data_IF_659113549916
#
_entry.id   IF_659113549916
#
_cell.length_a   1.000
_cell.length_b   1.000
_cell.length_c   1.000
_cell.angle_alpha   90.00
_cell.angle_beta   90.00
_cell.angle_gamma   90.00
#
_symmetry.space_group_name_H-M   'P 1'
#
loop_
_entity.id
_entity.type
_entity.pdbx_description
1 polymer ?
#
# COMPACT_ATOMS: atom_id res chain seq x y z
N UNK A 1 -7.17 -9.14 -24.89
CA UNK A 1 -5.99 -9.37 -23.42
C UNK A 1 -6.03 -7.63 -23.63
N UNK A 2 -5.15 -6.54 -24.93
CA UNK A 2 -4.93 -5.37 -24.67
C UNK A 2 -6.05 -4.47 -24.10
N UNK A 3 -7.49 -4.71 -24.38
CA UNK A 3 -8.50 -4.12 -24.46
C UNK A 3 -9.02 -3.85 -22.84
N UNK A 4 -8.79 -4.72 -21.94
CA UNK A 4 -8.61 -4.29 -20.36
C UNK A 4 -7.49 -3.67 -19.84
N UNK A 5 -6.15 -3.29 -20.16
CA UNK A 5 -5.18 -2.63 -19.85
C UNK A 5 -5.19 -1.42 -19.98
N UNK A 6 -4.26 -0.80 -18.55
CA UNK A 6 -4.50 0.44 -18.52
C UNK A 6 -3.26 0.98 -19.93
N UNK A 7 -3.92 2.40 -19.87
CA UNK A 7 -3.00 3.03 -20.86
C UNK A 7 -2.42 4.23 -20.30
N UNK A 8 -0.99 4.72 -20.49
CA UNK A 8 -0.51 6.36 -19.89
C UNK A 8 -0.99 6.79 -20.50
N UNK A 9 -0.29 8.32 -19.77
CA UNK A 9 -0.68 9.31 -20.41
C UNK A 9 -0.21 10.13 -21.68
N UNK A 10 0.62 8.94 -22.62
CA UNK A 10 1.37 9.12 -23.76
C UNK A 10 0.72 8.14 -24.71
N UNK A 11 -0.48 7.71 -24.52
CA UNK A 11 -1.73 6.60 -24.60
C UNK A 11 -0.93 5.20 -25.20
N UNK A 12 0.13 4.62 -24.58
CA UNK A 12 0.86 3.53 -24.39
C UNK A 12 0.25 2.54 -23.47
N UNK A 13 -0.05 1.37 -24.14
CA UNK A 13 -0.65 0.45 -23.40
C UNK A 13 0.32 -0.18 -22.47
N UNK A 14 -0.24 -0.27 -20.71
CA UNK A 14 0.99 -0.72 -19.68
C UNK A 14 0.55 -2.62 -19.61
N UNK A 15 0.87 -3.02 -18.38
CA UNK A 15 0.84 -4.85 -18.39
C UNK A 15 -0.38 -4.60 -17.17
N UNK A 16 -0.84 -3.97 -16.59
CA UNK A 16 -1.61 -3.64 -15.43
C UNK A 16 -3.41 -3.72 -15.65
N UNK A 17 -3.97 -4.33 -15.53
CA UNK A 17 -5.59 -4.27 -15.92
C UNK A 17 -6.22 -2.98 -15.24
N UNK A 18 -6.72 -2.02 -16.24
CA UNK A 18 -7.50 -0.86 -15.78
C UNK A 18 -8.91 -1.12 -14.62
N UNK A 19 -8.80 -0.83 -13.11
CA UNK A 19 -9.24 -0.82 -12.36
C UNK A 19 -11.03 -0.30 -12.73
N UNK A 20 -11.13 0.54 -13.83
CA UNK A 20 -12.32 1.01 -13.88
C UNK A 20 -13.15 -0.11 -15.08
N UNK A 21 -12.16 -0.72 -15.79
CA UNK A 21 -12.80 -1.51 -17.19
C UNK A 21 -14.30 -2.44 -16.60
N UNK A 22 -15.43 -2.08 -17.28
CA UNK A 22 -16.56 -2.75 -16.85
C UNK A 22 -16.17 -4.47 -16.80
N UNK A 23 -15.15 -5.25 -18.16
CA UNK A 23 -14.97 -6.00 -17.69
C UNK A 23 -14.07 -6.88 -16.97
N UNK A 24 -13.12 -6.00 -16.15
CA UNK A 24 -12.53 -6.19 -15.35
C UNK A 24 -12.98 -6.35 -14.21
N UNK A 25 -13.62 -5.41 -13.75
CA UNK A 25 -14.54 -5.32 -12.38
C UNK A 25 -15.58 -6.75 -12.90
N UNK A 26 -16.25 -6.53 -13.68
CA UNK A 26 -16.95 -7.68 -13.47
C UNK A 26 -16.77 -9.56 -13.44
N UNK A 27 -15.43 -9.10 -13.97
CA UNK A 27 -14.41 -10.31 -13.54
C UNK A 27 -14.46 -10.80 -12.10
N UNK A 28 -14.16 -9.54 -11.47
CA UNK A 28 -13.81 -9.69 -9.65
C UNK A 28 -15.33 -9.84 -9.27
N UNK A 29 -15.87 -9.26 -9.51
CA UNK A 29 -17.53 -9.12 -9.02
C UNK A 29 -17.82 -10.69 -8.83
N UNK A 30 -17.98 -11.37 -9.97
CA UNK A 30 -18.11 -12.55 -10.33
C UNK A 30 -17.58 -13.67 -9.20
N UNK A 31 -16.27 -13.65 -9.13
CA UNK A 31 -15.27 -14.25 -8.35
C UNK A 31 -15.77 -14.30 -6.68
N UNK A 32 -16.21 -12.97 -6.64
CA UNK A 32 -16.55 -12.89 -4.88
C UNK A 32 -17.97 -13.29 -4.83
N UNK A 33 -18.49 -13.23 -5.99
CA UNK A 33 -19.99 -13.78 -5.86
C UNK A 33 -19.80 -15.20 -5.49
N UNK A 34 -19.04 -16.04 -6.39
CA UNK A 34 -18.76 -17.60 -6.14
C UNK A 34 -18.63 -18.30 -5.01
N UNK A 35 -17.85 -17.28 -4.47
CA UNK A 35 -17.03 -17.35 -3.24
C UNK A 35 -18.17 -17.52 -2.49
N UNK A 36 -18.64 -16.09 -2.44
CA UNK A 36 -19.65 -15.76 -1.20
C UNK A 36 -21.06 -16.86 -1.51
N UNK A 37 -21.21 -17.62 -2.49
CA UNK A 37 -22.30 -18.38 -2.72
C UNK A 37 -22.10 -19.72 -2.20
N UNK A 38 -20.76 -20.18 -2.92
CA UNK A 38 -20.68 -21.53 -3.35
C UNK A 38 -19.72 -22.10 -2.37
N UNK A 39 -19.07 -22.00 -1.20
CA UNK A 39 -18.30 -22.13 -0.05
C UNK A 39 -18.51 -21.80 1.04
N UNK A 40 -18.57 -22.75 1.39
CA UNK A 40 -18.60 -22.84 2.97
C UNK A 40 -17.56 -22.11 3.96
N UNK A 41 -17.45 -20.86 4.04
CA UNK A 41 -16.54 -19.64 4.42
C UNK A 41 -17.00 -18.45 4.85
N UNK A 42 -15.96 -18.46 6.43
CA UNK A 42 -16.54 -17.16 7.55
C UNK A 42 -16.36 -15.91 6.33
N UNK A 43 -15.49 -15.37 5.76
CA UNK A 43 -15.08 -14.73 5.35
C UNK A 43 -13.98 -14.83 4.06
N UNK A 44 -14.11 -13.12 3.06
CA UNK A 44 -13.04 -13.24 2.06
C UNK A 44 -12.14 -12.07 2.70
N UNK A 45 -11.01 -11.99 2.20
CA UNK A 45 -9.73 -10.77 2.22
C UNK A 45 -9.64 -10.45 1.09
N UNK A 46 -9.13 -9.56 0.93
CA UNK A 46 -9.45 -8.99 -0.39
C UNK A 46 -7.67 -7.81 -0.43
N UNK A 47 -7.50 -7.79 -1.31
CA UNK A 47 -5.89 -6.86 -1.34
C UNK A 47 -6.07 -6.40 -2.96
N UNK A 48 -5.88 -5.17 -3.13
CA UNK A 48 -5.50 -4.06 -4.13
C UNK A 48 -4.11 -3.77 -3.82
N UNK A 49 -2.90 -4.11 -4.47
CA UNK A 49 -1.44 -3.66 -4.67
C UNK A 49 -1.05 -2.51 -5.82
N UNK A 50 -1.60 -1.25 -5.30
CA UNK A 50 -1.67 -0.55 -7.09
C UNK A 50 -1.01 0.57 -6.74
N UNK A 51 0.20 0.92 -7.26
CA UNK A 51 0.41 2.83 -7.45
C UNK A 51 -0.25 3.53 -7.94
N UNK A 52 -1.11 4.71 -7.22
CA UNK A 52 -1.51 6.13 -7.87
C UNK A 52 -0.52 6.37 -9.21
N UNK A 53 -1.11 7.66 -9.31
CA UNK A 53 -0.12 8.09 -10.84
C UNK A 53 0.40 9.06 -10.20
N UNK A 54 0.37 9.72 -9.52
CA UNK A 54 1.37 10.63 -9.06
C UNK A 54 2.96 9.52 -8.45
N UNK A 55 2.59 8.85 -7.62
CA UNK A 55 3.26 7.61 -6.69
C UNK A 55 4.28 6.95 -8.04
N UNK A 56 3.24 6.85 -9.12
CA UNK A 56 3.96 5.81 -10.31
C UNK A 56 5.09 7.05 -11.34
N UNK A 57 4.32 8.50 -11.39
CA UNK A 57 5.55 9.28 -11.91
C UNK A 57 6.59 9.53 -10.70
N UNK A 58 6.58 9.94 -9.73
CA UNK A 58 7.61 10.32 -9.03
C UNK A 58 8.35 8.68 -9.10
N UNK A 59 8.05 7.36 -8.91
CA UNK A 59 9.31 6.49 -9.10
C UNK A 59 9.66 6.36 -10.44
N UNK A 60 9.49 7.54 -11.77
CA UNK A 60 10.31 7.40 -12.89
C UNK A 60 9.16 6.76 -14.21
N UNK A 61 7.83 5.95 -13.53
CA UNK A 61 7.28 5.49 -14.36
C UNK A 61 5.93 5.97 -15.18
N UNK A 62 5.27 5.89 -16.79
CA UNK A 62 3.96 6.89 -16.61
C UNK A 62 3.13 6.80 -15.46
N UNK A 63 1.96 7.53 -15.92
CA UNK A 63 0.90 7.92 -15.18
C UNK A 63 0.05 6.55 -15.50
N UNK A 64 -1.11 6.02 -14.93
CA UNK A 64 -2.19 5.63 -14.84
C UNK A 64 -3.45 6.16 -14.68
N UNK A 65 -4.35 5.50 -15.17
CA UNK A 65 -4.68 5.13 -16.34
C UNK A 65 -5.67 6.42 -17.00
N UNK A 66 -5.16 6.33 -18.79
CA UNK A 66 -5.94 6.82 -19.44
C UNK A 66 -6.84 6.35 -20.59
N UNK A 67 -6.92 5.14 -20.34
CA UNK A 67 -7.85 4.01 -21.48
C UNK A 67 -9.45 4.75 -21.51
N UNK A 68 -9.80 4.74 -22.54
CA UNK A 68 -10.72 4.98 -22.69
C UNK A 68 -12.19 5.14 -21.70
N UNK A 69 -11.92 3.77 -21.26
CA UNK A 69 -13.49 3.74 -20.10
C UNK A 69 -13.04 5.17 -19.00
N UNK A 70 -11.67 5.02 -18.66
CA UNK A 70 -11.25 6.12 -17.55
C UNK A 70 -11.29 7.38 -18.29
N UNK A 71 -10.78 7.60 -18.77
CA UNK A 71 -11.46 9.07 -20.24
C UNK A 71 -12.75 9.65 -19.89
N UNK A 72 -13.63 8.40 -20.31
CA UNK A 72 -15.18 9.02 -20.49
C UNK A 72 -15.71 9.13 -18.57
N UNK A 73 -15.33 7.98 -18.12
CA UNK A 73 -15.82 8.28 -16.62
C UNK A 73 -15.05 9.78 -16.19
N UNK A 74 -14.29 10.29 -16.64
CA UNK A 74 -13.89 11.38 -16.10
C UNK A 74 -14.21 12.81 -16.18
N UNK A 75 -14.62 12.31 -17.71
CA UNK A 75 -15.59 13.21 -18.44
C UNK A 75 -16.53 13.91 -18.00
N UNK A 76 -17.32 12.32 -17.74
CA UNK A 76 -19.01 12.43 -17.00
C UNK A 76 -18.71 13.28 -15.48
N UNK A 77 -17.49 13.42 -14.47
CA UNK A 77 -17.39 13.91 -13.22
C UNK A 77 -16.82 15.22 -13.98
N UNK A 78 -16.92 15.67 -14.95
CA UNK A 78 -16.47 16.97 -15.15
C UNK A 78 -15.04 17.37 -15.73
N UNK A 79 -14.42 16.58 -15.66
CA UNK A 79 -12.91 17.08 -15.68
C UNK A 79 -12.14 16.90 -17.20
N UNK A 80 -11.69 18.04 -17.44
CA UNK A 80 -10.68 18.18 -18.68
C UNK A 80 -9.94 16.95 -18.96
N UNK A 81 -9.94 16.15 -19.39
CA UNK A 81 -8.88 15.12 -19.66
C UNK A 81 -7.71 15.10 -20.17
N UNK A 82 -8.04 16.08 -21.14
CA UNK A 82 -6.90 16.19 -22.51
C UNK A 82 -5.63 17.43 -21.29
N UNK A 83 -6.21 18.47 -21.10
CA UNK A 83 -5.66 19.34 -19.86
C UNK A 83 -4.66 18.46 -18.93
N UNK A 84 -5.70 17.45 -18.05
CA UNK A 84 -5.09 16.45 -17.11
C UNK A 84 -3.90 15.85 -17.63
N UNK A 85 -4.00 15.10 -19.05
CA UNK A 85 -3.28 14.29 -19.69
C UNK A 85 -1.77 15.05 -19.88
N UNK A 86 -1.83 16.27 -20.88
CA UNK A 86 -0.75 17.62 -20.64
C UNK A 86 0.10 17.71 -20.02
N UNK A 87 -0.87 18.26 -18.13
CA UNK A 87 -0.15 18.17 -17.23
C UNK A 87 0.59 17.21 -16.70
N UNK A 88 0.11 16.10 -16.82
CA UNK A 88 0.89 14.58 -16.34
C UNK A 88 2.12 14.31 -17.11
N UNK A 89 2.10 15.04 -18.60
CA UNK A 89 3.50 14.83 -19.15
C UNK A 89 4.56 16.11 -18.48
N UNK A 90 3.96 17.01 -18.73
CA UNK A 90 4.99 18.04 -17.79
C UNK A 90 5.44 17.57 -16.39
N UNK A 91 4.44 17.12 -15.70
CA UNK A 91 5.18 16.67 -14.15
C UNK A 91 6.27 15.48 -14.62
N UNK A 92 5.75 14.55 -15.15
CA UNK A 92 6.49 12.97 -16.23
C UNK A 92 7.98 13.60 -16.32
N UNK A 93 7.75 14.72 -17.39
CA UNK A 93 8.93 15.23 -18.03
C UNK A 93 10.17 15.86 -16.89
N UNK A 94 9.72 16.83 -15.75
CA UNK A 94 10.38 17.36 -14.61
C UNK A 94 10.65 16.46 -13.54
N UNK A 95 10.12 15.10 -13.58
CA UNK A 95 10.83 13.96 -12.99
C UNK A 95 11.58 13.26 -13.39
N UNK A 96 11.20 13.02 -14.74
CA UNK A 96 12.83 12.48 -15.59
C UNK A 96 13.78 13.52 -15.93
N UNK A 97 13.87 15.02 -15.64
CA UNK A 97 14.70 15.43 -15.59
C UNK A 97 15.79 15.77 -14.28
N UNK A 98 14.79 15.37 -13.20
CA UNK A 98 15.41 14.84 -12.09
C UNK A 98 15.95 14.15 -11.52
N UNK A 99 15.68 12.87 -12.62
CA UNK A 99 15.97 11.22 -12.28
C UNK A 99 17.75 11.18 -13.00
N UNK A 100 17.90 12.10 -14.21
CA UNK A 100 18.66 12.50 -14.86
C UNK A 100 20.09 13.15 -14.49
N UNK A 101 19.58 13.77 -13.26
CA UNK A 101 20.97 14.09 -12.41
C UNK A 101 20.59 15.76 -12.85
N UNK A 102 19.74 16.32 -13.60
CA UNK A 102 19.82 17.70 -13.88
C UNK A 102 19.38 19.04 -12.73
N UNK A 103 20.76 19.81 -12.45
CA UNK A 103 20.66 20.79 -11.44
C UNK A 103 19.58 21.61 -11.65
N UNK A 104 18.68 21.73 -10.75
CA UNK A 104 17.66 22.74 -11.19
C UNK A 104 17.86 23.93 -10.01
N UNK A 105 17.43 25.35 -10.37
CA UNK A 105 17.49 26.46 -9.61
C UNK A 105 17.38 26.58 -8.02
N UNK A 106 16.39 25.67 -7.73
CA UNK A 106 16.03 25.56 -6.66
C UNK A 106 15.83 24.42 -6.01
N UNK A 107 16.85 23.23 -6.53
CA UNK A 107 16.27 21.96 -6.39
C UNK A 107 15.50 21.38 -7.00
N UNK A 108 15.41 20.06 -7.07
CA UNK A 108 13.87 18.75 -7.45
C UNK A 108 12.71 18.99 -6.71
N UNK A 109 12.58 19.14 -5.21
CA UNK A 109 11.59 19.06 -4.19
C UNK A 109 10.70 20.44 -4.72
N UNK A 110 11.32 21.66 -5.04
CA UNK A 110 11.30 22.82 -4.88
C UNK A 110 10.41 22.93 -6.78
N UNK A 111 11.59 22.21 -7.45
CA UNK A 111 10.83 22.15 -8.98
C UNK A 111 9.56 21.24 -9.25
N UNK A 112 9.73 20.42 -8.60
CA UNK A 112 7.93 19.04 -8.08
C UNK A 112 6.95 19.79 -7.44
N UNK A 113 7.26 20.87 -6.75
CA UNK A 113 6.11 21.23 -6.30
C UNK A 113 5.16 22.94 -7.05
N UNK A 114 6.46 23.08 -7.56
CA UNK A 114 6.16 24.13 -8.92
C UNK A 114 5.67 23.81 -9.94
N UNK A 115 5.89 22.61 -10.67
CA UNK A 115 4.85 22.30 -11.98
C UNK A 115 3.49 21.28 -11.04
N UNK A 116 3.23 20.89 -9.91
CA UNK A 116 1.95 20.92 -9.34
C UNK A 116 1.12 21.99 -9.35
N UNK A 117 1.83 23.13 -8.53
CA UNK A 117 1.27 24.18 -8.54
C UNK A 117 1.19 24.86 -10.06
N UNK A 118 1.15 24.63 -10.56
CA UNK A 118 1.05 25.23 -12.19
C UNK A 118 0.03 24.22 -12.87
N UNK A 119 0.11 22.99 -12.51
CA UNK A 119 -0.88 21.82 -13.00
C UNK A 119 -1.52 21.15 -11.95
N UNK A 120 -2.74 21.82 -11.00
CA UNK A 120 -3.28 21.25 -10.38
C UNK A 120 -4.27 19.96 -10.69
N UNK A 121 -4.36 20.00 -11.92
CA UNK A 121 -5.01 18.74 -12.89
C UNK A 121 -4.43 17.58 -12.65
N UNK A 122 -2.94 17.52 -12.15
CA UNK A 122 -2.47 16.19 -11.45
C UNK A 122 -3.01 15.61 -10.18
N UNK A 123 -2.92 17.10 -9.35
CA UNK A 123 -4.07 16.31 -8.25
C UNK A 123 -5.57 16.17 -8.63
N UNK A 124 -6.04 16.42 -9.31
CA UNK A 124 -7.67 15.86 -9.72
C UNK A 124 -7.99 14.81 -10.13
N UNK A 125 -6.75 14.38 -11.11
CA UNK A 125 -6.94 12.85 -12.08
C UNK A 125 -6.24 12.12 -10.46
N UNK A 126 -5.44 12.20 -9.84
CA UNK A 126 -5.02 11.55 -8.85
C UNK A 126 -5.81 10.90 -7.76
N UNK A 127 -6.82 12.10 -6.80
CA UNK A 127 -8.07 11.73 -6.50
C UNK A 127 -9.14 10.90 -7.36
N UNK A 128 -9.05 10.92 -8.30
CA UNK A 128 -9.90 10.01 -9.27
C UNK A 128 -9.49 8.43 -9.66
N UNK A 129 -8.26 8.77 -9.79
CA UNK A 129 -8.29 7.56 -9.50
C UNK A 129 -7.76 6.39 -8.30
N UNK A 130 -7.56 7.48 -7.01
CA UNK A 130 -7.85 6.99 -5.84
C UNK A 130 -8.86 6.29 -5.31
N UNK A 131 -10.27 7.51 -5.87
CA UNK A 131 -11.61 7.14 -5.60
C UNK A 131 -11.98 5.84 -6.22
N UNK A 132 -11.74 5.71 -7.56
CA UNK A 132 -12.03 4.23 -8.35
C UNK A 132 -11.57 3.39 -7.62
N UNK A 133 -9.90 3.19 -7.13
CA UNK A 133 -9.36 2.13 -6.31
C UNK A 133 -10.38 1.58 -5.52
N UNK A 134 -10.56 2.85 -4.55
CA UNK A 134 -11.29 2.84 -3.37
C UNK A 134 -13.49 1.96 -4.04
N UNK A 135 -13.58 2.48 -5.05
CA UNK A 135 -14.55 1.75 -5.24
C UNK A 135 -15.05 0.69 -5.69
N UNK A 136 -13.48 0.06 -5.79
CA UNK A 136 -13.76 -1.68 -6.80
C UNK A 136 -13.81 -2.72 -4.97
N UNK A 137 -13.05 -1.85 -4.18
CA UNK A 137 -13.32 -2.26 -2.59
C UNK A 137 -14.37 -2.27 -1.85
N UNK A 138 -15.12 -1.19 -2.12
CA UNK A 138 -16.91 -0.56 -1.68
C UNK A 138 -17.47 -1.46 -2.40
N UNK A 139 -17.11 -2.06 -4.18
CA UNK A 139 -18.30 -3.06 -4.74
C UNK A 139 -17.76 -4.48 -3.76
N UNK A 140 -16.86 -4.75 -4.05
CA UNK A 140 -16.87 -6.53 -3.61
C UNK A 140 -17.01 -6.34 -2.57
N UNK A 141 -17.03 -5.37 -1.40
CA UNK A 141 -17.52 -5.66 0.01
C UNK A 141 -19.20 -5.76 0.34
N UNK A 142 -19.75 -4.68 -0.79
CA UNK A 142 -21.37 -4.93 -1.10
C UNK A 142 -21.69 -5.86 -1.21
N UNK A 143 -20.64 -6.58 -2.65
CA UNK A 143 -21.45 -7.91 -2.93
C UNK A 143 -21.16 -9.10 -2.28
N UNK A 144 -20.24 -9.02 -1.09
CA UNK A 144 -19.94 -10.22 -0.32
C UNK A 144 -21.22 -9.93 0.45
N UNK A 145 -21.54 -8.60 0.90
CA UNK A 145 -22.95 -8.35 1.90
C UNK A 145 -23.86 -8.88 0.98
N UNK A 146 -24.27 -8.62 0.37
CA UNK A 146 -25.58 -9.10 -0.92
C UNK A 146 -25.36 -10.42 -0.75
N UNK A 147 -24.48 -11.40 -0.96
CA UNK A 147 -25.02 -12.60 -1.40
C UNK A 147 -24.94 -13.33 0.39
N UNK A 148 -24.11 -13.05 1.14
CA UNK A 148 -24.43 -13.59 2.40
C UNK A 148 -23.89 -12.44 3.59
N UNK A 149 -24.67 -11.80 4.18
CA UNK A 149 -24.68 -10.68 5.13
C UNK A 149 -23.64 -11.31 6.17
N UNK A 150 -24.12 -12.51 6.67
CA UNK A 150 -23.04 -13.28 7.69
C UNK A 150 -21.52 -13.05 7.79
N UNK A 151 -21.24 -13.27 6.12
CA UNK A 151 -19.40 -13.44 6.06
C UNK A 151 -18.87 -11.80 6.26
N UNK A 152 -17.25 -12.11 6.48
CA UNK A 152 -16.88 -11.30 7.35
C UNK A 152 -15.95 -10.78 5.33
N UNK A 153 -15.68 -9.70 5.26
CA UNK A 153 -14.80 -8.92 4.22
C UNK A 153 -14.00 -7.71 4.75
N UNK A 154 -12.63 -8.70 4.93
CA UNK A 154 -11.44 -8.04 5.36
C UNK A 154 -10.44 -7.32 4.23
N UNK A 155 -9.89 -5.77 4.48
CA UNK A 155 -9.16 -5.64 3.73
C UNK A 155 -7.73 -6.05 4.80
N UNK A 156 -6.68 -6.64 3.57
CA UNK A 156 -5.33 -6.56 3.18
C UNK A 156 -4.88 -5.57 3.18
N UNK A 157 -3.91 -4.41 3.91
CA UNK A 157 -3.74 -3.75 3.66
C UNK A 157 -1.81 -3.49 3.53
N UNK A 158 -1.54 -3.14 2.28
CA UNK A 158 -0.48 -2.59 1.79
C UNK A 158 0.72 -2.23 2.92
N UNK A 159 1.81 -2.34 3.01
CA UNK A 159 2.99 -2.41 3.98
C UNK A 159 3.20 -0.36 3.26
N UNK A 160 3.20 -0.51 2.08
CA UNK A 160 3.48 0.94 1.39
C UNK A 160 2.85 2.21 2.14
N UNK A 161 1.23 1.59 2.44
CA UNK A 161 0.42 2.81 3.50
C UNK A 161 1.58 3.29 4.54
N UNK A 162 2.27 2.22 5.15
CA UNK A 162 3.34 2.88 6.73
C UNK A 162 4.41 3.60 5.86
N UNK A 163 5.11 3.68 4.86
CA UNK A 163 6.36 3.83 4.16
C UNK A 163 5.92 5.07 3.51
N UNK A 164 4.65 5.62 2.83
CA UNK A 164 5.10 6.59 1.88
C UNK A 164 4.02 7.45 2.22
N UNK A 165 4.37 9.16 2.82
CA UNK A 165 3.30 10.05 3.23
C UNK A 165 1.87 10.32 2.63
N UNK A 166 2.42 10.08 0.81
CA UNK A 166 1.39 10.40 0.16
C UNK A 166 0.06 9.33 0.06
N UNK A 167 0.54 7.82 0.48
CA UNK A 167 -0.57 7.04 0.50
C UNK A 167 -0.81 6.62 1.46
N UNK A 168 -0.45 6.98 2.62
CA UNK A 168 -0.81 7.33 4.09
C UNK A 168 -2.18 8.17 4.02
N UNK A 169 -1.78 9.37 3.27
CA UNK A 169 -2.76 10.34 3.60
C UNK A 169 -3.98 9.74 2.27
N UNK A 170 -4.10 9.38 1.40
CA UNK A 170 -5.02 8.75 0.58
C UNK A 170 -5.34 7.92 0.90
N UNK A 171 -5.36 6.56 1.88
CA UNK A 171 -5.76 5.73 2.44
C UNK A 171 -6.02 5.84 3.91
N UNK A 172 -7.11 6.90 4.57
CA UNK A 172 -6.98 7.09 6.35
C UNK A 172 -8.20 5.98 6.82
N UNK A 173 -7.25 5.49 7.56
CA UNK A 173 -8.06 4.23 8.34
C UNK A 173 -10.08 4.10 8.85
N UNK A 174 -10.27 5.53 9.10
CA UNK A 174 -11.82 5.57 9.52
C UNK A 174 -12.75 5.44 8.10
N UNK A 175 -12.02 6.25 6.90
CA UNK A 175 -12.92 5.66 5.64
C UNK A 175 -12.88 4.41 5.46
N UNK A 176 -12.20 3.80 5.47
CA UNK A 176 -11.94 1.94 5.40
C UNK A 176 -13.03 1.40 5.77
N UNK A 177 -13.17 2.05 7.09
CA UNK A 177 -13.90 1.00 8.19
C UNK A 177 -15.55 1.37 7.65
N UNK A 178 -16.19 2.13 6.72
CA UNK A 178 -17.35 2.19 5.97
C UNK A 178 -17.59 1.04 5.25
N UNK A 179 -16.68 0.46 4.38
CA UNK A 179 -16.37 -0.85 3.86
C UNK A 179 -15.61 -1.86 4.08
N UNK A 180 -15.54 -2.34 5.21
CA UNK A 180 -14.65 -3.62 6.09
C UNK A 180 -15.29 -4.35 6.96
N UNK A 181 -15.31 -5.19 7.34
CA UNK A 181 -15.83 -5.88 8.84
C UNK A 181 -14.29 -5.85 10.16
N UNK A 182 -13.00 -5.65 8.72
CA UNK A 182 -11.71 -5.89 9.53
C UNK A 182 -10.74 -5.19 8.85
N UNK A 183 -9.72 -5.01 9.37
CA UNK A 183 -8.58 -4.43 8.56
C UNK A 183 -7.48 -4.73 8.95
N UNK A 184 -6.30 -5.63 8.44
CA UNK A 184 -5.10 -6.40 8.29
C UNK A 184 -3.71 -5.45 7.96
N UNK A 185 -3.13 -4.39 8.54
CA UNK A 185 -1.80 -3.73 8.02
C UNK A 185 -0.96 -5.05 7.65
N UNK A 186 -0.25 -4.95 6.71
CA UNK A 186 1.05 -5.61 6.76
C UNK A 186 2.35 -5.31 7.14
N UNK A 187 2.88 -5.78 8.68
CA UNK A 187 3.73 -5.41 8.61
C UNK A 187 4.62 -6.85 8.95
N UNK A 188 5.59 -7.39 7.50
CA UNK A 188 6.09 -8.62 7.56
C UNK A 188 7.86 -7.90 7.88
N UNK A 189 8.03 -7.87 9.19
CA UNK A 189 9.13 -7.25 9.87
C UNK A 189 10.56 -7.14 9.04
N UNK A 190 10.69 -8.88 9.26
CA UNK A 190 12.12 -9.28 8.58
C UNK A 190 12.60 -8.51 7.09
N UNK A 191 11.38 -8.15 6.29
CA UNK A 191 10.94 -8.19 4.91
C UNK A 191 11.12 -6.47 4.72
N UNK A 192 10.66 -5.95 5.93
CA UNK A 192 10.05 -4.06 5.66
C UNK A 192 11.40 -3.01 5.71
N UNK A 193 12.51 -3.62 6.66
CA UNK A 193 13.86 -2.64 6.35
C UNK A 193 14.08 -2.83 4.28
N UNK A 194 14.01 -3.70 3.75
CA UNK A 194 14.49 -3.87 2.45
C UNK A 194 13.28 -3.09 1.62
N UNK A 195 11.90 -3.42 1.86
CA UNK A 195 10.70 -2.57 1.41
C UNK A 195 10.81 -1.12 1.51
N UNK A 196 11.13 -0.74 2.45
CA UNK A 196 11.38 0.98 2.85
C UNK A 196 12.45 1.29 2.10
N UNK A 197 13.66 0.49 2.23
CA UNK A 197 14.64 1.35 1.42
C UNK A 197 14.69 1.43 -0.13
N UNK A 198 13.73 0.36 -0.38
CA UNK A 198 13.53 0.16 -2.05
C UNK A 198 12.29 1.64 -2.56
N UNK A 199 11.58 1.74 -1.51
CA UNK A 199 10.38 2.74 -1.53
C UNK A 199 11.47 4.26 -1.80
N UNK A 200 11.73 4.13 -0.51
CA UNK A 200 13.03 5.58 -0.56
C UNK A 200 13.94 5.79 -1.40
N UNK A 201 14.52 5.18 -2.19
CA UNK A 201 15.39 4.87 -3.56
C UNK A 201 14.84 5.22 -3.88
N UNK A 202 13.36 5.20 -4.55
CA UNK A 202 13.26 5.83 -5.90
C UNK A 202 12.56 7.17 -5.63
N UNK A 203 12.32 7.66 -4.31
CA UNK A 203 11.79 8.87 -4.12
C UNK A 203 12.96 9.73 -4.48
N UNK A 204 14.46 9.33 -3.54
CA UNK A 204 15.63 9.84 -3.40
C UNK A 204 16.15 9.99 -5.32
N UNK A 205 15.62 9.19 -6.20
CA UNK A 205 16.09 9.73 -7.49
C UNK A 205 15.49 11.15 -8.03
N UNK A 206 14.16 11.24 -7.47
CA UNK A 206 13.21 12.26 -7.90
C UNK A 206 13.06 13.28 -6.66
N UNK A 207 12.00 13.39 -6.39
CA UNK A 207 11.58 14.33 -4.89
C UNK A 207 12.26 14.22 -3.95
N UNK A 208 12.97 13.42 -4.05
CA UNK A 208 13.89 13.92 -2.47
C UNK A 208 15.38 13.43 -2.55
N UNK A 209 15.72 14.16 -4.25
CA UNK A 209 17.09 14.11 -4.59
C UNK A 209 17.85 14.46 -4.22
N UNK A 210 17.90 15.58 -3.69
CA UNK A 210 19.16 16.93 -3.17
C UNK A 210 19.02 16.48 -1.75
N UNK A 211 18.56 15.77 -1.14
CA UNK A 211 19.34 15.41 -0.11
C UNK A 211 19.63 13.91 0.18
N UNK A 212 20.65 13.08 1.39
CA UNK A 212 21.20 11.86 1.53
C UNK A 212 19.81 11.02 2.14
N UNK A 213 20.10 9.77 2.04
CA UNK A 213 19.03 8.65 2.63
C UNK A 213 19.36 8.84 3.82
N UNK A 214 20.61 9.34 4.39
CA UNK A 214 20.85 9.34 6.01
C UNK A 214 20.50 10.33 6.42
N UNK A 215 20.24 11.70 5.62
CA UNK A 215 19.60 13.12 6.14
C UNK A 215 18.12 12.38 6.37
N UNK A 216 17.61 11.73 5.41
CA UNK A 216 16.17 12.05 5.40
C UNK A 216 15.65 11.17 5.71
N UNK A 217 16.14 10.41 6.62
CA UNK A 217 15.47 8.78 6.88
C UNK A 217 15.17 9.46 8.25
N UNK A 218 15.77 10.18 9.25
CA UNK A 218 15.56 10.41 10.74
C UNK A 218 13.99 11.63 10.26
N UNK A 219 14.28 12.31 9.50
CA UNK A 219 12.86 12.97 9.10
C UNK A 219 11.87 12.33 9.07
N UNK A 220 11.63 11.35 8.01
CA UNK A 220 11.03 10.90 7.45
C UNK A 220 10.10 9.31 8.31
N UNK A 221 10.95 9.56 9.21
CA UNK A 221 10.90 8.72 10.24
C UNK A 221 9.66 10.15 10.87
N UNK A 222 10.05 10.71 11.92
CA UNK A 222 8.98 11.50 12.40
C UNK A 222 7.72 11.72 11.52
N UNK A 223 7.81 12.02 10.27
CA UNK A 223 7.20 12.33 9.34
C UNK A 223 5.93 11.20 9.85
N UNK A 224 6.54 9.56 9.68
CA UNK A 224 5.77 8.77 9.03
C UNK A 224 5.24 8.02 10.83
N UNK A 225 5.89 8.28 12.01
CA UNK A 225 5.75 8.28 12.92
C UNK A 225 6.29 6.50 13.31
N UNK A 226 7.61 6.48 12.78
CA UNK A 226 8.55 4.89 12.87
C UNK A 226 9.84 5.57 13.75
N UNK A 227 10.56 4.31 14.24
CA UNK A 227 11.53 4.46 15.45
C UNK A 227 12.44 3.47 14.89
N UNK A 228 12.98 3.30 13.92
CA UNK A 228 13.84 1.70 12.89
C UNK A 228 15.55 2.28 12.76
N UNK A 229 16.45 1.00 12.49
CA UNK A 229 17.55 1.56 12.04
C UNK A 229 17.96 2.45 11.40
N UNK A 230 19.23 3.25 11.29
CA UNK A 230 19.94 3.79 10.59
C UNK A 230 19.94 3.15 9.04
N UNK A 231 19.67 4.11 8.10
CA UNK A 231 19.89 3.58 6.74
C UNK A 231 20.47 2.64 6.37
N UNK A 232 21.81 2.56 6.26
CA UNK A 232 22.47 1.36 6.18
C UNK A 232 22.78 0.12 6.76
N UNK A 233 22.01 0.07 8.10
CA UNK A 233 21.48 -1.07 8.81
C UNK A 233 20.31 -1.74 8.57
N UNK A 234 18.94 -1.10 7.83
CA UNK A 234 17.73 -1.29 7.38
C UNK A 234 17.10 -2.83 6.89
N UNK A 235 18.19 -2.84 6.04
CA UNK A 235 17.58 -4.12 4.94
C UNK A 235 18.63 -5.09 5.73
N UNK A 236 19.52 -5.10 6.65
CA UNK A 236 19.94 -6.52 7.69
C UNK A 236 19.22 -7.01 8.87
N UNK A 237 18.50 -5.46 9.32
CA UNK A 237 17.97 -5.44 10.71
C UNK A 237 16.48 -5.73 10.19
N UNK A 238 16.08 -5.16 9.54
CA UNK A 238 14.34 -5.27 9.06
C UNK A 238 14.52 -3.96 9.96
N UNK A 239 12.79 -4.05 9.92
CA UNK A 239 11.94 -3.22 11.11
C UNK A 239 11.74 -3.79 12.80
N UNK A 240 11.94 -3.36 13.77
CA UNK A 240 12.25 -3.75 14.97
C UNK A 240 10.33 -4.42 15.32
N UNK A 241 10.09 -5.03 15.97
CA UNK A 241 8.89 -5.45 16.14
C UNK A 241 7.80 -4.97 17.20
N UNK A 242 9.12 -4.39 18.61
CA UNK A 242 8.19 -3.80 19.81
C UNK A 242 7.92 -2.40 18.92
N UNK A 243 8.40 -1.45 18.02
CA UNK A 243 8.34 -0.32 17.33
C UNK A 243 7.45 -0.40 15.96
N UNK A 244 8.14 -1.06 15.05
CA UNK A 244 7.30 -1.18 14.07
C UNK A 244 5.63 -1.80 14.41
N UNK A 245 6.04 -3.12 14.45
CA UNK A 245 4.16 -4.06 14.23
C UNK A 245 3.63 -3.02 15.49
N UNK A 246 3.81 -2.94 16.74
CA UNK A 246 3.09 -2.38 17.69
C UNK A 246 2.61 -0.95 17.12
N UNK A 247 3.51 0.21 16.78
CA UNK A 247 3.49 1.33 16.08
C UNK A 247 2.13 1.38 14.77
N UNK A 248 2.65 0.30 14.12
CA UNK A 248 1.25 0.23 12.73
C UNK A 248 -0.04 -0.32 13.34
N UNK A 249 0.05 -1.05 14.50
CA UNK A 249 -1.17 -1.64 15.06
C UNK A 249 -1.70 -0.52 15.87
N UNK A 250 -1.02 0.20 16.67
CA UNK A 250 -1.28 1.07 17.27
C UNK A 250 -2.43 2.53 16.77
N UNK A 251 -1.63 2.92 15.79
CA UNK A 251 -1.92 3.64 14.60
C UNK A 251 -3.03 3.39 13.84
N UNK A 252 -3.26 2.05 13.41
CA UNK A 252 -4.32 1.48 13.11
C UNK A 252 -5.57 1.57 14.14
N UNK A 253 -5.40 1.10 15.12
CA UNK A 253 -6.37 0.89 15.99
C UNK A 253 -6.72 1.95 16.29
N UNK A 254 -6.09 2.98 16.24
CA UNK A 254 -6.86 4.50 16.98
C UNK A 254 -7.17 4.87 15.69
N UNK A 255 -6.85 4.42 14.43
CA UNK A 255 -7.69 5.11 13.11
C UNK A 255 -8.92 4.60 12.73
N UNK A 256 -9.18 3.32 13.11
CA UNK A 256 -10.44 2.78 13.08
C UNK A 256 -11.32 2.98 13.89
N UNK A 257 -10.87 3.55 15.12
CA UNK A 257 -11.56 4.22 16.40
C UNK A 257 -12.84 2.88 16.77
N UNK A 258 -12.51 1.92 17.35
CA UNK A 258 -13.23 0.98 17.22
C UNK A 258 -14.27 0.29 16.31
N UNK A 259 -14.41 1.11 15.44
CA UNK A 259 -15.46 0.97 14.31
C UNK A 259 -14.97 -0.92 13.54
N UNK A 260 -14.19 -1.07 13.46
CA UNK A 260 -13.68 -2.57 12.88
C UNK A 260 -12.42 -3.05 13.55
N UNK A 261 -12.53 -4.26 13.86
CA UNK A 261 -10.92 -4.76 14.78
C UNK A 261 -9.99 -5.12 13.51
N UNK A 262 -8.64 -4.73 14.00
CA UNK A 262 -7.38 -4.74 13.46
C UNK A 262 -6.43 -6.16 13.88
N UNK A 263 -6.40 -6.67 12.46
CA UNK A 263 -5.74 -8.04 12.66
C UNK A 263 -4.19 -7.63 12.07
N UNK A 264 -3.39 -7.83 12.73
CA UNK A 264 -1.55 -7.74 12.16
C UNK A 264 -1.60 -8.67 11.06
N UNK A 265 -1.11 -8.53 10.00
CA UNK A 265 -0.03 -9.62 9.03
C UNK A 265 1.09 -9.63 9.26
N UNK A 266 1.95 -10.63 10.04
CA UNK A 266 3.28 -11.15 10.58
C UNK A 266 3.89 -11.80 9.76
N UNK A 267 4.81 -11.30 9.38
CA UNK A 267 5.63 -11.99 8.12
C UNK A 267 6.59 -13.21 8.81
N UNK A 268 6.06 -14.35 8.46
CA UNK A 268 6.38 -15.96 8.60
C UNK A 268 7.08 -16.12 7.82
N UNK A 269 8.82 -16.11 7.22
CA UNK A 269 9.65 -16.66 6.77
C UNK A 269 9.55 -16.06 4.97
N UNK A 270 8.59 -14.45 5.06
CA UNK A 270 8.16 -14.20 3.52
C UNK A 270 9.37 -14.45 2.65
N UNK A 271 9.51 -14.55 1.55
CA UNK A 271 10.65 -14.64 0.46
C UNK A 271 11.52 -13.36 0.57
N UNK A 272 12.97 -13.51 1.16
CA UNK A 272 14.21 -12.60 0.32
C UNK A 272 14.33 -12.32 -1.18
N UNK A 273 14.53 -11.34 -1.37
CA UNK A 273 15.06 -10.41 -2.39
C UNK A 273 16.51 -10.57 -2.50
N UNK A 274 17.11 -10.76 -1.24
CA UNK A 274 18.67 -10.27 -1.46
C UNK A 274 19.15 -11.38 -0.19
N UNK A 275 20.64 -11.87 -0.43
CA UNK A 275 20.86 -12.66 0.80
C UNK A 275 21.31 -11.92 2.03
N UNK A 276 21.92 -10.96 2.08
CA UNK A 276 21.65 -9.75 3.19
C UNK A 276 20.81 -9.45 3.98
N UNK A 277 19.27 -9.66 3.43
CA UNK A 277 18.04 -9.29 4.41
C UNK A 277 17.99 -9.96 5.24
N UNK A 278 17.30 -9.15 6.60
CA UNK A 278 17.10 -10.02 7.62
C UNK A 278 16.49 -10.90 7.80
N UNK A 279 16.96 -12.38 8.62
CA UNK A 279 16.29 -13.67 8.66
C UNK A 279 15.16 -13.50 9.66
N UNK A 280 13.93 -14.36 9.13
CA UNK A 280 12.95 -14.36 10.53
C UNK A 280 13.27 -15.00 11.34
N UNK A 281 13.31 -14.93 12.45
CA UNK A 281 13.58 -15.65 13.70
C UNK A 281 12.33 -15.97 14.44
N UNK A 282 12.44 -17.02 15.47
CA UNK A 282 11.63 -17.34 16.41
C UNK A 282 11.14 -15.93 17.10
N UNK A 283 12.13 -15.63 17.61
CA UNK A 283 12.07 -14.17 18.73
C UNK A 283 11.34 -13.05 17.62
N UNK A 284 11.63 -12.59 16.61
CA UNK A 284 10.86 -11.98 15.86
C UNK A 284 9.55 -12.40 15.62
N UNK A 285 9.10 -13.42 15.37
CA UNK A 285 7.29 -13.34 15.24
C UNK A 285 6.69 -13.47 16.62
N UNK A 286 7.35 -14.39 18.28
CA UNK A 286 6.67 -14.16 19.15
C UNK A 286 6.90 -12.40 19.60
N UNK A 287 7.41 -11.93 19.28
CA UNK A 287 7.38 -10.47 19.63
C UNK A 287 6.55 -9.57 18.78
N UNK A 288 6.57 -10.12 17.74
CA UNK A 288 5.27 -9.22 16.87
C UNK A 288 4.01 -9.62 17.29
N UNK A 289 4.04 -11.03 17.46
CA UNK A 289 2.53 -11.42 18.26
C UNK A 289 2.20 -10.53 19.51
N UNK A 290 2.99 -10.84 20.05
CA UNK A 290 3.06 -9.59 21.67
C UNK A 290 2.65 -8.03 21.34
N UNK A 291 3.33 -7.47 20.66
CA UNK A 291 3.24 -6.26 20.10
C UNK A 291 2.25 -6.06 19.57
N UNK A 292 1.49 -6.88 18.77
CA UNK A 292 -0.05 -6.60 18.34
C UNK A 292 -0.86 -6.63 19.05
N UNK A 293 -0.63 -7.42 20.59
CA UNK A 293 -1.81 -7.56 21.27
C UNK A 293 -1.70 -6.20 22.24
N UNK A 294 -0.24 -5.92 22.93
CA UNK A 294 0.13 -4.39 23.80
C UNK A 294 -0.44 -3.18 22.85
N UNK A 295 -0.47 -3.53 21.40
CA UNK A 295 -0.99 -2.30 21.17
C UNK A 295 -2.64 -2.13 20.45
N UNK A 296 -3.53 -3.22 21.02
CA UNK A 296 -4.63 -3.33 21.02
C UNK A 296 -5.58 -3.82 19.93
N UNK A 297 -4.85 -4.56 19.33
CA UNK A 297 -5.08 -5.35 18.13
C UNK A 297 -5.53 -6.38 18.84
N UNK A 298 -6.47 -7.08 17.66
CA UNK A 298 -7.51 -8.29 18.22
C UNK A 298 -7.00 -9.31 17.61
N UNK A 299 -6.02 -9.53 16.80
CA UNK A 299 -5.63 -11.36 16.56
C UNK A 299 -4.38 -10.99 15.20
N UNK A 300 -3.63 -11.96 15.07
CA UNK A 300 -2.83 -11.71 13.97
C UNK A 300 -3.30 -12.64 12.67
N UNK A 301 -2.52 -12.47 11.53
CA UNK A 301 -2.84 -13.40 10.55
C UNK A 301 -1.07 -13.82 9.72
N UNK A 302 -0.49 -14.85 9.92
CA UNK A 302 0.69 -15.52 9.76
C UNK A 302 0.44 -15.57 7.85
N UNK A 303 1.85 -14.61 7.40
CA UNK A 303 1.59 -14.29 5.82
C UNK A 303 3.38 -14.65 5.40
N UNK A 304 3.33 -14.83 3.89
CA UNK A 304 2.82 -15.06 3.00
C UNK A 304 1.94 -16.23 2.89
N UNK A 305 2.37 -17.17 3.00
CA UNK A 305 1.56 -18.85 2.82
C UNK A 305 2.21 -19.73 3.70
N UNK A 306 1.47 -20.47 4.58
CA UNK A 306 1.43 -21.25 5.54
C UNK A 306 2.85 -22.45 5.27
N UNK A 307 2.50 -22.67 3.51
CA UNK A 307 3.71 -23.74 2.90
C UNK A 307 5.13 -23.49 2.79
N UNK A 308 5.57 -22.00 3.13
CA UNK A 308 6.47 -21.11 3.26
C UNK A 308 7.22 -21.00 4.75
N UNK A 309 6.56 -21.34 5.15
CA UNK A 309 6.60 -21.37 6.98
C UNK A 309 7.65 -22.08 7.81
N UNK A 310 8.84 -21.50 7.94
CA UNK A 310 9.74 -22.31 9.27
C UNK A 310 8.55 -23.15 10.38
N UNK A 311 8.43 -24.48 10.77
CA UNK A 311 7.67 -24.46 11.90
C UNK A 311 7.98 -23.96 12.95
N UNK A 312 9.50 -23.59 13.13
CA UNK A 312 10.49 -23.33 14.19
C UNK A 312 9.66 -21.90 14.47
N UNK A 313 9.83 -20.98 13.19
CA UNK A 313 9.62 -19.67 13.41
C UNK A 313 7.72 -19.69 13.63
N UNK A 314 7.14 -20.26 13.53
CA UNK A 314 5.90 -20.48 13.46
C UNK A 314 5.16 -20.94 14.86
N UNK A 315 5.96 -21.80 15.83
CA UNK A 315 6.08 -22.32 16.95
C UNK A 315 6.04 -21.53 18.27
N UNK A 316 7.16 -20.00 17.89
CA UNK A 316 7.20 -19.07 19.00
C UNK A 316 5.94 -17.69 18.72
N UNK A 317 4.95 -18.18 17.17
CA UNK A 317 3.83 -17.50 17.79
C UNK A 317 2.93 -18.38 18.68
N UNK A 318 2.81 -19.23 18.64
CA UNK A 318 2.10 -20.28 19.47
C UNK A 318 2.34 -20.24 21.08
N UNK A 319 4.12 -20.22 21.37
CA UNK A 319 4.46 -19.37 22.74
C UNK A 319 3.64 -18.49 22.66
N UNK A 320 3.71 -17.37 22.10
CA UNK A 320 3.21 -15.98 22.25
C UNK A 320 1.84 -15.86 22.49
N UNK A 321 0.74 -16.50 21.68
CA UNK A 321 -0.19 -17.14 22.47
C UNK A 321 -0.47 -17.49 23.68
N UNK A 322 0.15 -18.51 24.37
CA UNK A 322 0.15 -18.78 25.33
C UNK A 322 0.49 -18.39 26.27
N UNK A 323 1.72 -17.68 26.29
CA UNK A 323 2.25 -16.34 27.12
C UNK A 323 0.85 -14.97 27.25
N UNK A 324 -0.19 -14.69 26.53
CA UNK A 324 -1.03 -13.92 26.33
C UNK A 324 -2.51 -14.60 27.21
N UNK A 325 -2.05 -16.03 27.74
CA UNK A 325 -3.44 -16.59 27.67
C UNK A 325 -4.58 -16.78 26.75
N UNK A 326 -4.33 -17.08 25.40
CA UNK A 326 -5.36 -17.32 24.33
C UNK A 326 -5.09 -18.68 23.79
N UNK A 327 -4.47 -19.24 24.26
CA UNK A 327 -4.20 -20.92 23.47
C UNK A 327 -4.25 -21.46 24.73
#
# INVERSE_FOLDING_TARGET
MPQMLEVDQFGRVGQEPCINNPNYRNWWNSIIEDYARSYDIDGIMWCNERRSPIDNVLAGNPANCFCPTCRREAIERGLDVERIRLAFKEFYQVVQRARAGEQFVDGALVEIMRVLYYNPEVLLWERYWVERNKDMDRELYGITKWCNNDLKFGLNVWNRNHFNPLRKAQWPWDEMTTWSDWVKPITYQHQSGGIYTNEMSMLHKSVLRDVTPEEMTPIMYKILGLKEAPWGELVQKGLDPDTYVYGQCADAVRGVNGKVPVYMGIGVDAPRSRADQAVCTPDIVRRSVLATYQAGGKGVVYSPSYAGMNLTNLDAGAQALKELGLF
#
